data_IF_083738604049
#
_entry.id   IF_083738604049
#
_cell.length_a   1.000
_cell.length_b   1.000
_cell.length_c   1.000
_cell.angle_alpha   90.00
_cell.angle_beta   90.00
_cell.angle_gamma   90.00
#
_symmetry.space_group_name_H-M   'P 1'
#
loop_
_entity.id
_entity.type
_entity.pdbx_description
1 polymer ?
#
# COMPACT_ATOMS: atom_id res chain seq x y z
N UNK A 1 -17.10 11.61 -0.53
CA UNK A 1 -17.61 11.64 -1.73
C UNK A 1 -18.04 10.49 -2.87
N UNK A 2 -18.67 10.45 -3.61
CA UNK A 2 -19.45 9.40 -4.81
C UNK A 2 -18.26 8.50 -5.72
N UNK A 3 -17.56 9.33 -6.10
CA UNK A 3 -16.19 9.29 -7.13
C UNK A 3 -15.18 8.88 -6.07
N UNK A 4 -14.49 7.45 -6.30
CA UNK A 4 -13.47 7.29 -6.24
C UNK A 4 -11.95 8.72 -6.12
N UNK A 5 -10.97 8.60 -4.75
CA UNK A 5 -10.18 9.86 -5.39
C UNK A 5 -8.76 8.86 -6.29
N UNK A 6 -8.76 7.96 -5.44
CA UNK A 6 -7.84 6.52 -6.47
C UNK A 6 -8.23 5.27 -6.20
N UNK A 7 -7.85 4.20 -6.79
CA UNK A 7 -7.62 3.01 -6.92
C UNK A 7 -6.63 2.64 -6.00
N UNK A 8 -7.07 1.31 -5.30
CA UNK A 8 -5.97 0.31 -4.98
C UNK A 8 -5.92 -1.02 -5.47
N UNK A 9 -5.14 -1.65 -5.06
CA UNK A 9 -4.86 -2.72 -6.02
C UNK A 9 -6.35 -3.77 -5.59
N UNK A 10 -7.03 -3.76 -4.66
CA UNK A 10 -8.50 -4.59 -4.19
C UNK A 10 -9.61 -3.86 -3.39
N UNK A 11 -8.95 -2.38 -3.93
CA UNK A 11 -10.07 -1.66 -3.29
C UNK A 11 -10.40 -0.38 -4.39
N UNK A 12 -10.70 0.49 -3.63
CA UNK A 12 -10.57 2.09 -4.08
C UNK A 12 -10.71 2.66 -2.43
N UNK A 13 -10.10 4.35 -2.51
CA UNK A 13 -10.28 4.90 -1.57
C UNK A 13 -10.78 5.95 -1.60
N UNK A 14 -11.51 6.58 -1.14
CA UNK A 14 -12.53 7.98 -1.31
C UNK A 14 -12.05 9.38 -0.47
N UNK A 15 -12.11 10.64 -0.72
CA UNK A 15 -12.23 11.51 0.20
C UNK A 15 -13.75 11.52 1.24
N UNK A 16 -13.33 11.70 2.29
CA UNK A 16 -14.81 11.79 3.20
C UNK A 16 -14.12 13.38 4.27
N UNK A 17 -15.01 13.34 5.31
CA UNK A 17 -14.90 14.51 6.40
C UNK A 17 -15.27 13.38 7.62
N UNK A 18 -14.43 13.51 8.37
CA UNK A 18 -14.67 12.44 9.82
C UNK A 18 -15.33 13.41 10.84
N UNK A 19 -15.87 12.92 11.83
CA UNK A 19 -17.01 13.41 12.85
C UNK A 19 -16.23 15.19 13.44
N UNK A 20 -15.43 15.68 13.49
CA UNK A 20 -14.40 16.78 13.92
C UNK A 20 -14.47 17.66 13.17
N UNK A 21 -14.93 16.63 11.66
CA UNK A 21 -14.90 17.80 10.73
C UNK A 21 -13.41 17.91 9.48
N UNK A 22 -12.55 17.44 10.24
CA UNK A 22 -11.24 16.95 9.72
C UNK A 22 -11.64 16.27 8.10
N UNK A 23 -10.69 16.09 6.88
CA UNK A 23 -10.83 15.62 6.17
C UNK A 23 -9.64 14.27 6.06
N UNK A 24 -11.08 13.04 5.42
CA UNK A 24 -10.15 11.72 5.99
C UNK A 24 -9.74 11.20 4.63
N UNK A 25 -9.11 10.41 3.97
CA UNK A 25 -8.86 9.41 3.34
C UNK A 25 -9.62 8.10 3.83
N UNK A 26 -10.62 7.67 3.13
CA UNK A 26 -11.05 6.10 3.68
C UNK A 26 -10.88 5.08 2.22
N UNK A 27 -10.02 4.28 2.51
CA UNK A 27 -9.57 2.78 2.36
C UNK A 27 -10.64 2.23 2.30
N UNK A 28 -11.41 1.31 1.12
CA UNK A 28 -12.70 0.46 1.34
C UNK A 28 -11.81 -0.70 0.60
N UNK A 29 -12.26 -2.08 0.61
CA UNK A 29 -12.01 -3.08 -0.34
C UNK A 29 -13.28 -2.95 -1.41
N UNK A 30 -13.13 -3.98 -2.24
CA UNK A 30 -14.25 -3.91 -3.06
C UNK A 30 -15.07 -5.19 -2.49
N UNK A 31 -16.46 -5.17 -2.55
CA UNK A 31 -17.47 -6.52 -2.05
C UNK A 31 -16.81 -7.26 -3.37
N UNK A 32 -16.53 -8.38 -2.20
CA UNK A 32 -16.35 -9.74 -2.87
C UNK A 32 -14.59 -10.17 -3.36
N UNK A 33 -13.94 -9.32 -3.01
CA UNK A 33 -12.52 -9.05 -3.33
C UNK A 33 -11.76 -10.44 -2.89
N UNK A 34 -12.01 -10.30 -1.42
CA UNK A 34 -11.41 -11.36 -0.84
C UNK A 34 -12.08 -13.13 -1.23
N UNK A 35 -13.19 -12.56 -1.60
CA UNK A 35 -13.99 -14.23 -1.83
C UNK A 35 -13.11 -14.40 -3.22
N UNK A 36 -13.22 -13.85 -4.08
CA UNK A 36 -12.55 -14.04 -5.09
C UNK A 36 -10.90 -14.48 -5.62
N UNK A 37 -10.18 -14.03 -4.75
CA UNK A 37 -9.11 -13.46 -4.89
C UNK A 37 -8.52 -15.02 -3.91
N UNK A 38 -9.28 -15.39 -3.19
CA UNK A 38 -9.06 -16.90 -2.64
C UNK A 38 -9.74 -17.84 -3.04
N UNK A 39 -10.43 -18.09 -4.04
CA UNK A 39 -11.05 -18.61 -5.30
C UNK A 39 -10.18 -19.00 -6.10
N UNK A 40 -9.54 -18.66 -6.59
CA UNK A 40 -8.50 -18.11 -7.49
C UNK A 40 -7.36 -18.41 -6.94
N UNK A 41 -6.67 -18.45 -5.73
CA UNK A 41 -5.53 -18.92 -5.06
C UNK A 41 -5.84 -20.68 -5.36
N UNK A 42 -6.85 -21.20 -4.57
CA UNK A 42 -7.31 -22.64 -4.94
C UNK A 42 -7.08 -23.04 -6.18
N UNK A 43 -7.66 -22.10 -7.11
CA UNK A 43 -7.56 -22.90 -8.80
C UNK A 43 -6.04 -22.86 -8.94
N UNK A 44 -5.43 -21.76 -8.74
CA UNK A 44 -3.56 -21.99 -9.09
C UNK A 44 -2.98 -23.25 -7.97
N UNK A 45 -3.71 -23.35 -6.82
CA UNK A 45 -2.94 -24.50 -6.01
C UNK A 45 -3.06 -25.68 -6.39
N UNK A 46 -4.68 -26.16 -7.31
CA UNK A 46 -5.18 -27.60 -7.91
C UNK A 46 -3.81 -27.52 -9.12
N UNK A 47 -4.15 -26.35 -10.31
CA UNK A 47 -2.90 -26.64 -11.35
C UNK A 47 -1.58 -26.60 -10.72
N UNK A 48 -1.02 -26.03 -9.44
CA UNK A 48 0.48 -25.93 -9.27
C UNK A 48 0.73 -27.99 -8.53
N UNK A 49 -0.29 -28.75 -8.44
CA UNK A 49 -0.32 -29.94 -7.77
C UNK A 49 -0.13 -30.93 -9.16
N UNK A 50 -1.07 -30.53 -10.34
CA UNK A 50 -0.53 -31.19 -11.22
C UNK A 50 0.38 -31.30 -11.80
N UNK A 51 1.05 -29.86 -11.83
CA UNK A 51 2.06 -29.71 -12.68
C UNK A 51 3.32 -30.60 -11.79
N UNK A 52 3.47 -30.20 -10.33
CA UNK A 52 4.13 -31.00 -9.62
C UNK A 52 4.39 -32.70 -9.90
N UNK A 53 3.18 -33.41 -10.14
CA UNK A 53 3.37 -34.97 -10.78
C UNK A 53 4.24 -34.83 -12.00
N UNK A 54 4.04 -33.82 -13.11
CA UNK A 54 4.62 -34.14 -14.18
C UNK A 54 6.18 -33.70 -13.89
N UNK A 55 6.24 -32.92 -13.02
CA UNK A 55 7.80 -32.74 -13.04
C UNK A 55 8.00 -32.61 -10.86
N UNK A 56 8.52 -33.94 -11.20
CA UNK A 56 9.15 -33.87 -9.59
C UNK A 56 9.56 -33.31 -9.05
N UNK A 57 10.72 -32.55 -10.23
CA UNK A 57 11.97 -31.75 -9.62
C UNK A 57 11.43 -30.43 -9.17
N UNK A 58 10.03 -30.14 -9.54
CA UNK A 58 9.85 -28.62 -8.97
C UNK A 58 8.87 -28.82 -7.68
N UNK A 59 9.34 -28.23 -6.41
CA UNK A 59 8.68 -28.23 -5.55
C UNK A 59 7.68 -26.90 -5.43
N UNK A 60 6.83 -26.91 -5.99
CA UNK A 60 5.66 -25.72 -5.88
C UNK A 60 4.84 -25.60 -4.51
N UNK A 61 4.83 -26.03 -3.93
CA UNK A 61 4.54 -26.42 -2.58
C UNK A 61 4.72 -24.77 -1.87
N UNK A 62 5.81 -24.91 -1.42
CA UNK A 62 6.29 -23.73 -0.71
C UNK A 62 5.91 -22.44 -1.66
N UNK A 63 5.72 -22.15 -2.66
CA UNK A 63 5.48 -21.22 -3.94
C UNK A 63 3.60 -20.83 -4.12
N UNK A 64 3.47 -21.93 -3.62
CA UNK A 64 1.75 -21.65 -3.63
C UNK A 64 1.60 -21.25 -1.92
N UNK A 65 2.09 -21.66 -0.95
CA UNK A 65 1.97 -21.53 0.44
C UNK A 65 2.57 -19.77 0.51
N UNK A 66 3.71 -19.53 0.46
CA UNK A 66 3.96 -18.10 0.09
C UNK A 66 3.02 -17.10 -0.32
N UNK A 67 2.36 -17.04 -1.79
CA UNK A 67 1.66 -16.86 -2.21
C UNK A 67 -0.22 -16.68 -1.51
N UNK A 68 -0.51 -17.46 -1.15
CA UNK A 68 -1.40 -17.39 -0.33
C UNK A 68 -1.32 -16.82 0.63
N UNK A 69 0.06 -16.95 2.15
CA UNK A 69 0.22 -15.82 2.92
C UNK A 69 0.31 -14.47 2.54
N UNK A 70 0.72 -14.10 1.31
CA UNK A 70 0.72 -12.93 0.85
C UNK A 70 -0.74 -12.17 0.80
N UNK A 71 -1.27 -12.80 0.07
CA UNK A 71 -2.86 -12.23 -0.37
C UNK A 71 -3.60 -12.18 0.55
N UNK A 72 -3.70 -12.96 2.09
CA UNK A 72 -3.98 -12.97 3.12
C UNK A 72 -3.58 -11.95 3.69
N UNK A 73 -2.58 -11.23 3.90
CA UNK A 73 -1.82 -10.29 4.15
C UNK A 73 -2.48 -9.04 3.62
N UNK A 74 -2.33 -9.10 1.99
CA UNK A 74 -2.94 -7.67 1.35
C UNK A 74 -4.32 -7.65 1.77
N UNK A 75 -4.89 -9.14 2.08
CA UNK A 75 -6.69 -8.64 2.50
C UNK A 75 -6.88 -8.13 3.79
N UNK A 76 -5.73 -7.94 4.71
CA UNK A 76 -5.84 -7.77 6.09
C UNK A 76 -5.59 -6.29 6.44
N UNK A 77 -6.07 -5.13 5.83
CA UNK A 77 -6.06 -3.95 6.67
C UNK A 77 -5.32 -3.22 8.08
N UNK A 78 -5.63 -4.56 8.83
CA UNK A 78 -5.37 -4.09 10.37
C UNK A 78 -4.02 -3.86 10.62
N UNK A 79 -3.05 -5.02 9.13
CA UNK A 79 -1.54 -5.03 9.15
C UNK A 79 -0.81 -3.66 8.57
N UNK A 80 -1.96 -3.47 7.18
CA UNK A 80 -1.32 -1.84 7.01
C UNK A 80 -1.75 -0.91 7.91
N UNK A 81 -2.36 -0.81 8.53
CA UNK A 81 -2.67 0.28 9.57
C UNK A 81 -2.06 0.31 10.29
N UNK A 82 -1.32 -1.06 10.88
CA UNK A 82 -0.18 -0.94 12.23
C UNK A 82 1.25 -0.59 11.70
N UNK A 83 1.52 -0.80 10.00
CA UNK A 83 2.50 -0.92 9.94
C UNK A 83 2.58 0.68 9.65
N UNK A 84 1.60 1.42 8.83
CA UNK A 84 1.42 2.72 8.82
C UNK A 84 1.61 3.59 10.15
N UNK A 85 0.83 2.91 11.09
CA UNK A 85 1.19 4.14 12.09
C UNK A 85 2.11 3.84 12.98
N UNK A 86 3.18 2.83 12.59
CA UNK A 86 4.50 2.84 13.11
C UNK A 86 5.82 4.22 12.69
N UNK A 87 5.06 3.62 10.63
CA UNK A 87 5.38 5.11 10.14
C UNK A 87 5.15 6.32 10.36
N UNK A 88 4.01 6.47 10.75
CA UNK A 88 3.53 7.67 11.18
C UNK A 88 4.37 8.43 12.49
N UNK A 89 4.27 7.82 13.52
CA UNK A 89 5.02 7.85 14.42
C UNK A 89 6.64 8.39 14.64
N UNK A 90 7.50 7.33 13.30
CA UNK A 90 8.47 7.79 13.67
C UNK A 90 9.04 8.83 12.65
N UNK A 91 8.42 8.88 11.89
CA UNK A 91 8.10 10.44 11.06
C UNK A 91 8.02 11.66 11.22
N UNK A 92 6.96 11.49 12.63
CA UNK A 92 6.06 12.65 13.16
C UNK A 92 7.38 13.82 13.36
N UNK A 93 7.30 14.96 12.85
CA UNK A 93 7.67 16.14 12.56
C UNK A 93 9.11 16.27 11.40
N UNK A 94 9.36 15.41 10.83
CA UNK A 94 10.58 14.84 9.66
C UNK A 94 9.94 15.83 8.72
N UNK A 95 10.93 17.22 8.17
CA UNK A 95 11.15 18.33 7.62
C UNK A 95 10.39 17.94 6.57
N UNK A 96 10.74 16.81 5.60
CA UNK A 96 10.55 16.28 4.28
C UNK A 96 9.49 15.08 3.74
N UNK A 97 9.52 14.38 5.08
CA UNK A 97 8.73 12.94 4.73
C UNK A 97 7.40 13.53 5.85
N UNK A 98 6.31 13.39 5.44
CA UNK A 98 4.50 13.11 5.83
C UNK A 98 3.49 11.82 5.56
N UNK A 99 3.58 11.08 6.80
CA UNK A 99 3.24 9.57 6.82
C UNK A 99 1.43 10.19 7.20
N UNK A 100 0.23 9.32 6.67
CA UNK A 100 -0.50 9.55 7.05
C UNK A 100 -1.27 9.24 8.33
N UNK A 101 -1.47 10.01 9.73
CA UNK A 101 -1.90 9.23 10.50
C UNK A 101 -3.26 8.35 10.14
N UNK A 102 -3.20 6.89 10.82
CA UNK A 102 -4.53 5.80 10.87
C UNK A 102 -5.15 6.82 12.08
N UNK A 103 -6.75 6.54 11.52
CA UNK A 103 -7.58 7.03 12.50
C UNK A 103 -9.03 6.11 12.95
N UNK A 104 -8.80 5.04 12.18
CA UNK A 104 -9.80 4.24 12.60
C UNK A 104 -9.60 3.05 11.50
N UNK A 105 -9.18 1.73 11.92
CA UNK A 105 -9.48 0.63 10.69
C UNK A 105 -10.30 -0.47 11.19
N UNK A 106 -10.40 -1.40 10.35
CA UNK A 106 -10.89 -2.78 10.54
C UNK A 106 -10.39 -4.12 9.26
N UNK A 107 -10.47 -5.33 9.19
CA UNK A 107 -10.12 -5.72 8.35
C UNK A 107 -10.34 -5.30 6.51
N UNK A 108 -11.72 -4.15 6.43
CA UNK A 108 -11.82 -4.27 5.49
C UNK A 108 -12.20 -2.83 4.94
N UNK A 109 -11.64 -1.67 6.05
CA UNK A 109 -11.40 -0.31 5.75
C UNK A 109 -10.42 0.11 6.54
N UNK A 110 -9.70 1.25 6.19
CA UNK A 110 -8.68 1.85 6.48
C UNK A 110 -9.32 3.52 6.54
N UNK A 111 -8.98 4.16 7.42
CA UNK A 111 -8.88 5.42 7.46
C UNK A 111 -8.01 6.14 7.88
N UNK A 112 -7.45 7.45 7.15
CA UNK A 112 -6.23 7.81 7.56
C UNK A 112 -6.60 9.41 7.53
N UNK A 113 -5.68 10.66 7.89
CA UNK A 113 -5.64 11.88 7.61
C UNK A 113 -5.67 11.57 5.73
N UNK A 114 -5.95 12.76 5.56
CA UNK A 114 -6.17 13.46 4.25
C UNK A 114 -4.93 14.41 3.87
N UNK A 115 -4.42 14.05 2.96
CA UNK A 115 -3.05 15.17 2.98
C UNK A 115 -3.09 15.52 1.47
N UNK A 116 -3.55 16.90 0.89
CA UNK A 116 -3.20 17.56 -0.01
C UNK A 116 -2.16 17.31 -0.76
N UNK A 117 -2.24 17.26 -1.78
CA UNK A 117 -0.90 17.05 -2.65
C UNK A 117 -0.96 17.31 -3.97
N UNK A 118 -0.02 17.90 -4.91
CA UNK A 118 -0.09 18.82 -6.24
C UNK A 118 -0.26 17.45 -7.06
N UNK A 119 0.73 16.55 -6.88
CA UNK A 119 0.88 15.34 -8.21
C UNK A 119 1.71 14.40 -7.41
N UNK A 120 1.71 13.64 -7.78
CA UNK A 120 2.45 12.25 -7.55
C UNK A 120 4.06 12.04 -7.59
N UNK A 121 4.91 11.82 -7.54
CA UNK A 121 6.18 11.60 -7.64
C UNK A 121 6.03 11.08 -9.30
N UNK A 122 5.00 9.94 -9.38
CA UNK A 122 5.64 9.48 -10.69
C UNK A 122 4.90 10.32 -12.05
N UNK A 123 4.19 11.54 -12.16
CA UNK A 123 4.58 12.62 -12.40
C UNK A 123 5.39 13.42 -12.32
N UNK A 124 6.17 13.97 -11.39
CA UNK A 124 7.75 14.33 -11.05
C UNK A 124 8.78 13.57 -12.09
N UNK A 125 8.80 12.36 -12.56
CA UNK A 125 9.23 11.68 -13.08
C UNK A 125 9.05 12.14 -14.76
N UNK A 126 8.13 12.19 -15.36
CA UNK A 126 7.81 12.08 -16.14
C UNK A 126 6.97 13.76 -16.80
N UNK A 127 7.18 14.65 -15.96
CA UNK A 127 6.63 16.01 -15.92
C UNK A 127 7.66 17.22 -15.45
N UNK A 128 8.62 16.85 -14.33
CA UNK A 128 9.20 17.92 -13.78
C UNK A 128 10.46 18.15 -13.91
N UNK A 129 11.01 19.48 -13.91
CA UNK A 129 11.73 19.78 -14.03
C UNK A 129 12.95 18.63 -13.30
N UNK A 130 14.63 19.22 -14.25
CA UNK A 130 15.70 18.27 -13.41
C UNK A 130 15.47 18.50 -12.09
N UNK A 131 15.64 19.75 -11.42
CA UNK A 131 16.01 20.29 -9.80
C UNK A 131 14.57 19.60 -9.16
N UNK A 132 13.46 19.42 -9.62
CA UNK A 132 12.15 18.80 -9.03
C UNK A 132 12.62 17.37 -8.80
N UNK A 133 13.20 17.02 -9.70
CA UNK A 133 13.14 15.02 -9.89
C UNK A 133 14.88 15.15 -9.51
N UNK A 134 15.62 15.96 -8.88
CA UNK A 134 16.46 15.51 -8.25
C UNK A 134 16.31 15.79 -6.59
N UNK A 135 15.94 17.17 -6.48
CA UNK A 135 15.22 17.31 -5.14
C UNK A 135 14.34 15.55 -4.59
N UNK A 136 13.21 15.37 -5.27
CA UNK A 136 12.50 14.53 -4.53
C UNK A 136 12.43 12.90 -4.66
N UNK A 137 13.23 12.79 -5.62
CA UNK A 137 14.27 11.86 -5.93
C UNK A 137 15.11 11.22 -4.66
N UNK A 138 15.76 12.58 -4.13
CA UNK A 138 16.54 12.46 -3.16
C UNK A 138 16.06 12.07 -1.84
N UNK A 139 15.00 12.55 -1.34
CA UNK A 139 13.83 12.35 -0.86
C UNK A 139 13.49 10.89 -0.35
N UNK A 140 13.12 10.74 -1.63
CA UNK A 140 12.21 9.20 -2.25
C UNK A 140 13.13 8.11 -1.39
N UNK A 141 14.37 8.27 -1.74
CA UNK A 141 15.60 7.33 -1.85
C UNK A 141 15.96 7.09 -0.10
N UNK A 142 16.03 8.48 0.31
CA UNK A 142 16.41 8.76 1.87
C UNK A 142 15.16 8.08 2.55
N UNK A 143 14.14 8.17 1.98
CA UNK A 143 12.70 7.50 2.35
C UNK A 143 12.71 5.94 2.68
N UNK A 144 13.42 5.26 1.61
CA UNK A 144 13.38 3.96 1.32
C UNK A 144 14.08 3.12 2.02
N UNK A 145 15.68 4.05 2.31
CA UNK A 145 16.59 3.46 2.96
C UNK A 145 16.20 4.30 4.67
N UNK A 146 16.43 5.10 4.68
CA UNK A 146 15.91 4.99 6.47
C UNK A 146 14.42 4.73 6.76
N UNK A 147 13.84 4.87 6.27
CA UNK A 147 12.51 3.99 6.65
C UNK A 147 12.68 2.47 7.60
N UNK A 148 13.17 1.40 6.73
CA UNK A 148 13.71 0.37 7.61
C UNK A 148 14.92 0.64 8.97
N UNK A 149 15.55 1.73 8.70
CA UNK A 149 16.51 1.62 9.70
C UNK A 149 15.75 1.79 11.31
N UNK A 150 14.49 3.05 10.92
CA UNK A 150 14.02 3.88 12.03
C UNK A 150 12.35 2.59 12.62
N UNK A 151 11.91 2.16 11.63
CA UNK A 151 10.67 1.83 11.98
C UNK A 151 10.72 0.11 12.07
N UNK A 152 11.77 -0.38 11.53
CA UNK A 152 12.14 -2.27 11.72
C UNK A 152 11.72 -2.66 10.34
N UNK A 153 10.42 -1.79 9.57
CA UNK A 153 9.60 -2.37 8.51
C UNK A 153 10.47 -2.16 7.46
N UNK A 154 10.34 -2.79 6.39
CA UNK A 154 10.11 -2.33 4.87
C UNK A 154 9.21 -1.85 3.89
N UNK A 155 8.94 -0.68 3.65
CA UNK A 155 8.10 -0.73 2.16
C UNK A 155 7.99 -1.32 1.45
N UNK A 156 7.41 -2.03 1.21
CA UNK A 156 7.30 -2.96 0.47
C UNK A 156 6.89 -3.44 -1.39
N UNK A 157 6.04 -1.75 -1.43
CA UNK A 157 5.70 -1.45 -2.86
C UNK A 157 6.00 -0.01 -2.85
N UNK A 158 7.91 0.05 -3.55
CA UNK A 158 8.20 1.42 -3.86
C UNK A 158 7.53 1.92 -5.35
N UNK A 159 6.53 1.80 -5.53
CA UNK A 159 5.69 2.95 -6.35
C UNK A 159 6.27 3.63 -7.00
N UNK A 160 6.46 4.61 -7.57
CA UNK A 160 6.51 5.99 -7.23
C UNK A 160 5.01 6.82 -7.54
N UNK A 161 4.02 6.17 -7.93
CA UNK A 161 2.69 6.47 -7.61
C UNK A 161 1.98 6.51 -6.25
N UNK A 162 2.77 6.06 -5.26
CA UNK A 162 1.83 5.79 -4.09
C UNK A 162 2.78 7.07 -2.87
N UNK A 163 3.70 7.91 -3.60
CA UNK A 163 4.09 9.12 -3.03
C UNK A 163 3.90 10.25 -3.86
N UNK A 164 3.54 11.21 -3.14
CA UNK A 164 2.46 12.71 -2.92
C UNK A 164 3.46 13.76 -2.69
N UNK A 165 3.65 14.92 -3.91
CA UNK A 165 4.55 15.89 -3.12
C UNK A 165 2.87 17.25 -3.42
N UNK A 166 3.21 17.50 -1.92
CA UNK A 166 2.92 18.36 -0.97
C UNK A 166 3.16 19.71 -1.17
N UNK A 167 2.16 21.10 -1.06
CA UNK A 167 2.81 22.13 -1.22
C UNK A 167 3.64 22.49 -0.37
#
# INVERSE_FOLDING_TARGET
EDKPAASASIGQVHRAVWADGQDVAVKLQYPGAAKALTADLKQIARLARLFGTLAPALDVKPLVQELQDRVAEELDYNLEAGAQSVFAAEFEGDPEIVVPDVLAYTERALVSTWLESDHSLAQVITEGTQEERDRYGEAYVRFLFAGPMRTGLLHADPHPGNFRVMP
#
